data_IF_837826210560
#
_entry.id   IF_837826210560
#
_cell.length_a   1.000
_cell.length_b   1.000
_cell.length_c   1.000
_cell.angle_alpha   90.00
_cell.angle_beta   90.00
_cell.angle_gamma   90.00
#
_symmetry.space_group_name_H-M   'P 1'
#
loop_
_entity.id
_entity.type
_entity.pdbx_description
1 polymer ?
#
# COMPACT_ATOMS: atom_id res chain seq x y z
N UNK A 1 -19.47 -2.58 -3.94
CA UNK A 1 -18.20 -2.86 -3.21
C UNK A 1 -16.68 -2.50 -4.09
N UNK A 2 -16.16 -1.03 -3.29
CA UNK A 2 -15.10 -0.60 -4.01
C UNK A 2 -13.48 -2.02 -3.21
N UNK A 3 -12.67 -2.07 -4.58
CA UNK A 3 -11.60 -2.88 -3.55
C UNK A 3 -11.22 -2.15 -2.20
N UNK A 4 -11.00 -2.50 -1.21
CA UNK A 4 -10.50 -2.06 0.07
C UNK A 4 -9.19 -1.62 -0.15
N UNK A 5 -8.83 0.15 -0.78
CA UNK A 5 -7.35 0.13 -0.89
C UNK A 5 -6.97 -0.07 0.22
N UNK A 6 -5.45 -0.72 -0.62
CA UNK A 6 -4.45 -1.82 0.64
C UNK A 6 -4.06 -0.36 1.66
N UNK A 7 -3.76 -1.17 3.13
CA UNK A 7 -3.41 -0.40 3.71
C UNK A 7 -1.90 0.19 3.47
N UNK A 8 -1.82 1.95 3.46
CA UNK A 8 -0.22 2.33 3.56
C UNK A 8 0.50 1.85 4.33
N UNK A 9 2.07 1.84 4.02
CA UNK A 9 3.08 1.40 4.56
C UNK A 9 3.13 1.91 5.74
N UNK A 10 3.01 3.03 5.96
CA UNK A 10 3.04 3.24 7.61
C UNK A 10 2.70 2.72 8.34
N UNK A 11 1.04 2.34 8.33
CA UNK A 11 -0.21 1.61 9.21
C UNK A 11 0.56 0.36 8.87
N UNK A 12 1.22 -0.49 8.12
CA UNK A 12 1.73 -1.37 8.25
C UNK A 12 2.65 -1.72 9.01
N UNK A 13 3.87 -0.59 9.05
CA UNK A 13 4.86 -0.10 9.81
C UNK A 13 4.20 -0.63 11.37
N UNK A 14 3.11 0.42 12.03
CA UNK A 14 2.75 -0.02 12.94
C UNK A 14 2.39 -0.91 13.49
N UNK A 15 1.75 -1.64 12.80
CA UNK A 15 1.30 -2.96 13.17
C UNK A 15 1.85 -3.63 13.60
N UNK A 16 3.37 -3.71 12.37
CA UNK A 16 4.85 -4.75 12.95
C UNK A 16 5.14 -4.17 14.29
N UNK A 17 5.40 -3.04 14.52
CA UNK A 17 5.98 -2.52 15.89
C UNK A 17 5.11 -2.55 17.28
N UNK A 18 4.03 -2.47 16.49
CA UNK A 18 3.03 -2.99 18.14
C UNK A 18 3.42 -4.01 18.68
N UNK A 19 3.89 -4.12 20.30
CA UNK A 19 4.34 -4.61 20.93
C UNK A 19 2.79 -4.63 21.74
N UNK A 20 2.45 -6.25 22.01
CA UNK A 20 1.28 -6.89 22.97
C UNK A 20 1.93 -6.28 24.75
N UNK A 21 2.80 -6.86 24.29
CA UNK A 21 3.34 -6.93 26.33
C UNK A 21 3.98 -5.28 27.10
N UNK A 22 4.36 -4.35 26.40
CA UNK A 22 4.20 -2.88 26.80
C UNK A 22 3.04 -2.60 27.86
N UNK A 23 3.71 -2.67 28.46
CA UNK A 23 2.70 -2.19 30.51
C UNK A 23 1.68 -1.15 30.33
N UNK A 24 1.42 -0.04 29.21
CA UNK A 24 0.97 1.03 29.15
C UNK A 24 0.75 0.95 27.32
N UNK A 25 0.35 -0.54 26.56
CA UNK A 25 0.16 -0.53 25.70
C UNK A 25 -1.22 -0.70 25.32
N UNK A 26 -1.70 -0.11 24.32
CA UNK A 26 -3.13 -0.06 23.59
C UNK A 26 -3.34 -1.47 23.38
N UNK A 27 -4.87 -1.94 23.34
CA UNK A 27 -4.90 -3.04 23.47
C UNK A 27 -5.08 -3.54 21.69
N UNK A 28 -5.39 -4.81 21.13
CA UNK A 28 -5.57 -4.89 20.02
C UNK A 28 -6.71 -4.10 19.34
N UNK A 29 -7.77 -4.26 20.16
CA UNK A 29 -8.65 -3.65 19.37
C UNK A 29 -8.73 -2.14 19.59
N UNK A 30 -8.29 -1.19 20.45
CA UNK A 30 -8.23 0.39 20.04
C UNK A 30 -7.01 0.79 19.67
N UNK A 31 -6.23 -0.41 19.32
CA UNK A 31 -4.85 -0.06 18.40
C UNK A 31 -5.55 0.06 16.61
N UNK A 32 -6.52 -1.04 16.74
CA UNK A 32 -7.24 -1.23 15.14
C UNK A 32 -8.81 0.28 15.14
N UNK A 33 -9.07 0.35 16.26
CA UNK A 33 -10.13 1.65 16.52
C UNK A 33 -9.24 2.94 15.80
N UNK A 34 -8.00 3.25 16.77
CA UNK A 34 -6.99 4.67 15.97
C UNK A 34 -6.61 4.74 15.51
N UNK A 35 -6.24 3.74 14.02
CA UNK A 35 -5.42 3.49 13.15
C UNK A 35 -6.82 3.49 11.71
N UNK A 36 -8.27 3.25 12.16
CA UNK A 36 -9.58 2.89 11.32
C UNK A 36 -9.41 1.82 10.57
N UNK A 37 -8.46 0.58 10.99
CA UNK A 37 -8.74 -0.44 10.78
C UNK A 37 -9.50 -1.81 11.12
N UNK A 38 -9.88 -2.77 10.55
CA UNK A 38 -10.29 -4.32 10.69
C UNK A 38 -9.52 -4.94 11.51
N UNK A 39 -9.41 -5.18 12.95
CA UNK A 39 -8.84 -6.31 13.77
C UNK A 39 -8.30 -7.51 12.47
N UNK A 40 -9.12 -8.44 11.70
CA UNK A 40 -8.48 -9.51 10.38
C UNK A 40 -7.32 -8.65 10.28
N UNK A 41 -7.62 -7.51 9.37
CA UNK A 41 -6.02 -6.64 8.51
C UNK A 41 -5.00 -6.43 9.64
N UNK A 42 -5.44 -6.32 10.90
CA UNK A 42 -3.94 -6.52 11.87
C UNK A 42 -3.15 -7.85 11.74
N UNK A 43 -4.05 -8.58 11.93
CA UNK A 43 -3.71 -10.23 12.23
C UNK A 43 -2.88 -10.77 10.93
N UNK A 44 -3.98 -10.39 9.28
CA UNK A 44 -3.65 -10.64 7.99
C UNK A 44 -1.56 -9.81 7.89
N UNK A 45 -2.05 -8.58 8.43
CA UNK A 45 -0.39 -8.11 8.21
C UNK A 45 0.94 -8.71 8.97
N UNK A 46 0.28 -9.17 9.92
CA UNK A 46 1.31 -9.46 11.29
C UNK A 46 1.46 -11.01 10.81
N UNK A 47 1.17 -11.94 9.85
CA UNK A 47 1.01 -13.63 9.51
C UNK A 47 2.27 -12.82 8.32
N UNK A 48 1.32 -11.95 7.58
CA UNK A 48 2.28 -11.66 6.19
C UNK A 48 4.08 -11.38 6.51
N UNK A 49 4.19 -10.50 7.72
CA UNK A 49 5.74 -10.13 8.11
C UNK A 49 5.65 -11.51 8.48
N UNK A 50 5.53 -12.16 9.46
CA UNK A 50 6.02 -13.51 9.51
C UNK A 50 6.74 -14.07 8.61
N UNK A 51 5.88 -14.14 7.51
CA UNK A 51 6.39 -15.43 6.66
C UNK A 51 7.43 -14.84 5.13
N UNK A 52 7.14 -13.17 5.16
CA UNK A 52 7.69 -12.41 3.88
C UNK A 52 8.46 -11.95 4.62
N UNK A 53 8.66 -11.37 5.89
CA UNK A 53 9.49 -10.15 6.26
C UNK A 53 9.40 -8.77 5.73
N UNK A 54 10.16 -7.60 5.82
CA UNK A 54 10.13 -6.26 5.30
C UNK A 54 8.88 -6.42 3.80
N UNK A 55 9.14 -7.30 2.88
CA UNK A 55 8.39 -7.31 1.98
C UNK A 55 6.51 -7.34 2.20
N UNK A 56 6.05 -7.63 3.50
CA UNK A 56 4.98 -7.39 3.99
C UNK A 56 4.58 -5.57 4.07
N UNK A 57 5.44 -4.59 4.39
CA UNK A 57 5.40 -3.23 4.27
C UNK A 57 4.88 -2.88 3.21
N UNK A 58 5.28 -3.56 2.25
CA UNK A 58 4.79 -3.19 0.55
C UNK A 58 3.50 -3.47 0.16
N UNK A 59 2.34 -3.23 -0.10
CA UNK A 59 0.98 -3.78 -1.23
C UNK A 59 1.94 -4.88 -2.43
N UNK A 60 0.79 -5.87 -2.15
CA UNK A 60 1.43 -7.13 -3.33
C UNK A 60 1.01 -6.01 -4.22
N UNK A 61 1.98 -6.47 -5.73
CA UNK A 61 1.11 -5.70 -7.16
C UNK A 61 0.03 -5.90 -7.08
N UNK A 62 -0.93 -5.02 -7.87
CA UNK A 62 -2.28 -5.21 -7.91
C UNK A 62 -2.37 -5.78 -9.61
N UNK A 63 -1.08 -6.16 -10.44
CA UNK A 63 -1.08 -6.19 -11.57
C UNK A 63 -1.68 -7.73 -11.67
N UNK A 64 -2.60 -7.98 -13.10
CA UNK A 64 -3.33 -9.45 -13.36
C UNK A 64 -1.94 -10.16 -13.69
N UNK A 65 -2.31 -11.58 -12.65
CA UNK A 65 -1.14 -12.88 -12.90
C UNK A 65 -1.08 -13.13 -14.11
N UNK A 66 -2.82 -12.85 -14.89
CA UNK A 66 -3.18 -13.83 -16.47
C UNK A 66 -3.18 -12.66 -16.95
N UNK A 67 -2.79 -11.78 -17.78
CA UNK A 67 -3.16 -10.05 -18.46
C UNK A 67 -4.21 -11.42 -19.73
N UNK A 68 -5.41 -10.89 -19.92
CA UNK A 68 -6.08 -11.15 -20.94
C UNK A 68 -5.73 -10.53 -22.43
N UNK A 69 -4.66 -9.80 -22.16
CA UNK A 69 -3.87 -9.33 -23.51
C UNK A 69 -2.95 -8.68 -23.44
N UNK A 70 -1.62 -9.27 -24.02
CA UNK A 70 -0.55 -8.85 -24.19
C UNK A 70 -0.63 -7.96 -25.55
N UNK A 71 0.23 -6.73 -25.05
CA UNK A 71 0.73 -5.88 -26.42
C UNK A 71 1.72 -5.84 -26.35
N UNK A 72 1.87 -5.25 -27.72
CA UNK A 72 3.52 -5.34 -28.42
C UNK A 72 4.35 -4.40 -27.76
N UNK A 73 5.72 -4.48 -28.15
CA UNK A 73 7.02 -3.71 -27.66
C UNK A 73 6.38 -2.27 -27.42
N UNK A 74 6.42 -2.05 -29.18
CA UNK A 74 5.88 -0.82 -29.15
C UNK A 74 4.96 -0.07 -28.75
N UNK A 75 3.84 -0.70 -28.45
CA UNK A 75 2.27 0.09 -27.15
C UNK A 75 2.70 -0.24 -25.64
N UNK A 76 3.83 -1.02 -25.27
CA UNK A 76 4.03 -1.32 -24.13
C UNK A 76 5.01 -0.45 -23.75
N UNK A 77 5.60 0.67 -24.65
CA UNK A 77 7.31 2.02 -24.69
C UNK A 77 6.43 3.07 -24.81
N UNK A 78 5.07 3.20 -25.73
CA UNK A 78 4.08 4.45 -25.48
C UNK A 78 3.68 4.47 -24.10
N UNK A 79 2.81 3.40 -23.40
CA UNK A 79 2.23 3.55 -22.11
C UNK A 79 3.33 3.87 -20.75
N UNK A 80 4.63 3.53 -20.74
CA UNK A 80 5.71 3.46 -20.02
C UNK A 80 5.69 5.08 -19.94
N UNK A 81 5.89 5.74 -21.54
CA UNK A 81 6.29 6.92 -21.34
C UNK A 81 5.39 8.02 -21.41
N UNK A 82 4.29 7.72 -21.74
CA UNK A 82 2.88 8.57 -20.89
C UNK A 82 3.20 8.45 -19.63
N UNK A 83 2.86 7.26 -18.78
CA UNK A 83 3.40 7.74 -17.14
C UNK A 83 4.50 8.05 -16.64
N UNK A 84 5.48 7.81 -17.27
CA UNK A 84 6.62 8.61 -16.71
C UNK A 84 6.68 10.63 -16.53
N UNK A 85 5.98 10.31 -17.99
CA UNK A 85 5.73 11.82 -18.09
C UNK A 85 4.55 12.37 -17.15
N UNK A 86 3.69 11.76 -16.75
CA UNK A 86 2.47 12.26 -15.89
C UNK A 86 3.01 12.31 -14.49
N UNK A 87 3.80 11.04 -14.42
CA UNK A 87 4.84 11.36 -12.73
C UNK A 87 5.40 12.50 -12.80
N UNK A 88 5.86 13.17 -13.95
CA UNK A 88 7.38 13.82 -14.03
C UNK A 88 6.46 15.64 -14.18
N UNK A 89 5.59 15.80 -14.02
CA UNK A 89 4.91 16.93 -14.01
C UNK A 89 4.78 17.46 -12.39
N UNK A 90 5.67 18.49 -11.91
CA UNK A 90 5.33 19.50 -10.81
C UNK A 90 4.24 20.00 -11.22
N UNK A 91 3.25 20.31 -10.06
CA UNK A 91 2.23 21.37 -10.47
C UNK A 91 3.09 22.56 -10.40
N UNK A 92 3.64 23.51 -10.92
CA UNK A 92 3.79 24.67 -10.85
C UNK A 92 3.00 25.16 -12.44
N UNK A 93 2.24 25.95 -11.98
CA UNK A 93 1.84 27.37 -12.50
C UNK A 93 1.02 28.79 -11.74
N UNK A 94 2.23 29.39 -10.77
CA UNK A 94 1.74 30.49 -10.18
C UNK A 94 1.49 31.65 -10.98
N UNK A 95 0.79 32.76 -11.06
CA UNK A 95 0.72 34.58 -11.23
C UNK A 95 1.06 34.44 -12.50
N UNK A 96 0.54 35.72 -13.21
CA UNK A 96 -0.38 36.61 -12.98
C UNK A 96 -1.12 37.20 -14.21
N UNK A 97 -1.61 38.32 -13.98
CA UNK A 97 -1.46 40.05 -13.27
C UNK A 97 -2.45 39.80 -12.14
#
# INVERSE_FOLDING_TARGET
MGVPRSLSPSVRRQIIEYDPLAADGPSVSEFCQRLNISRPSFYNIRRRFLHEGNTALNPRSSAPLNPVRIFDQQTTKVVLRTHHNAVKTPAHMGDTP
#
